data_IF_161270017872
#
_entry.id   IF_161270017872
#
_cell.length_a   1.000
_cell.length_b   1.000
_cell.length_c   1.000
_cell.angle_alpha   90.00
_cell.angle_beta   90.00
_cell.angle_gamma   90.00
#
_symmetry.space_group_name_H-M   'P 1'
#
loop_
_entity.id
_entity.type
_entity.pdbx_description
1 polymer ?
#
# COMPACT_ATOMS: atom_id res chain seq x y z
N UNK A 1 15.94 17.52 -41.04
CA UNK A 1 15.80 18.18 -39.26
C UNK A 1 14.33 17.80 -39.65
N UNK A 2 13.63 18.79 -39.98
CA UNK A 2 11.90 19.34 -39.48
C UNK A 2 11.42 17.65 -40.10
N UNK A 3 11.11 16.91 -40.61
CA UNK A 3 10.63 15.72 -40.79
C UNK A 3 10.84 14.73 -39.35
N UNK A 4 12.50 14.83 -39.05
CA UNK A 4 12.75 13.90 -37.91
C UNK A 4 11.13 14.92 -36.58
N UNK A 5 11.61 16.02 -36.51
CA UNK A 5 10.83 16.73 -35.67
C UNK A 5 9.53 16.42 -35.37
N UNK A 6 8.97 16.37 -36.69
CA UNK A 6 7.30 16.30 -37.03
C UNK A 6 7.23 15.08 -36.46
N UNK A 7 8.12 14.03 -36.53
CA UNK A 7 8.00 12.51 -36.40
C UNK A 7 7.82 12.59 -34.85
N UNK A 8 9.00 12.86 -34.15
CA UNK A 8 8.68 13.32 -32.65
C UNK A 8 8.00 13.91 -31.88
N UNK A 9 6.99 15.01 -32.19
CA UNK A 9 6.23 15.54 -32.01
C UNK A 9 5.17 14.69 -32.02
N UNK A 10 4.89 14.31 -33.50
CA UNK A 10 3.33 12.74 -33.37
C UNK A 10 3.28 12.04 -32.76
N UNK A 11 4.80 11.39 -32.28
CA UNK A 11 4.91 10.36 -31.10
C UNK A 11 4.55 10.90 -29.74
N UNK A 12 4.98 12.37 -29.46
CA UNK A 12 4.58 12.83 -28.29
C UNK A 12 3.33 12.90 -28.12
N UNK A 13 2.39 13.59 -29.04
CA UNK A 13 1.32 13.72 -28.85
C UNK A 13 0.52 12.83 -29.14
N UNK A 14 0.73 11.63 -29.51
CA UNK A 14 0.09 9.92 -29.53
C UNK A 14 0.39 9.57 -28.00
N UNK A 15 1.55 9.85 -27.60
CA UNK A 15 1.87 9.04 -26.11
C UNK A 15 0.86 10.31 -25.14
N UNK A 16 0.78 11.73 -25.27
CA UNK A 16 0.00 12.41 -24.47
C UNK A 16 -1.77 12.11 -24.46
N UNK A 17 -2.21 11.28 -25.76
CA UNK A 17 -3.88 10.73 -25.99
C UNK A 17 -4.27 9.41 -25.91
N UNK A 18 -3.23 8.86 -24.88
CA UNK A 18 -3.44 7.40 -24.55
C UNK A 18 -3.95 6.90 -23.30
N UNK A 19 -4.79 6.33 -23.19
CA UNK A 19 -5.55 5.71 -21.87
C UNK A 19 -4.72 5.47 -20.84
N UNK A 20 -4.98 5.37 -19.78
CA UNK A 20 -4.00 5.54 -18.73
C UNK A 20 -4.29 4.30 -17.70
N UNK A 21 -3.07 3.62 -16.85
CA UNK A 21 -3.61 3.18 -15.62
C UNK A 21 -3.75 3.82 -14.45
N UNK A 22 -4.57 4.24 -13.80
CA UNK A 22 -4.67 4.96 -12.54
C UNK A 22 -4.25 3.93 -10.97
N UNK A 23 -3.26 4.01 -10.33
CA UNK A 23 -3.16 3.64 -8.80
C UNK A 23 -3.94 4.31 -7.74
N UNK A 24 -4.54 4.13 -7.59
CA UNK A 24 -6.24 4.94 -6.57
C UNK A 24 -6.15 4.32 -5.40
N UNK A 25 -5.37 5.27 -4.49
CA UNK A 25 -5.34 5.07 -3.00
C UNK A 25 -6.47 5.22 -2.44
N UNK A 26 -7.01 4.67 -1.32
CA UNK A 26 -7.79 4.30 -0.64
C UNK A 26 -7.84 4.67 0.91
N UNK A 27 -8.77 5.12 1.98
CA UNK A 27 -8.59 5.43 3.26
C UNK A 27 -7.58 4.54 3.73
N UNK A 28 -7.18 4.09 4.93
CA UNK A 28 -6.65 3.05 5.84
C UNK A 28 -7.53 2.31 6.83
N UNK A 29 -8.61 3.02 6.79
CA UNK A 29 -9.72 2.73 7.66
C UNK A 29 -10.72 3.25 7.45
N UNK A 30 -12.13 3.43 8.20
CA UNK A 30 -13.03 4.02 8.03
C UNK A 30 -12.72 5.59 8.83
N UNK A 31 -12.93 6.58 7.70
CA UNK A 31 -12.35 7.92 8.22
C UNK A 31 -13.35 8.63 6.98
N UNK A 32 -13.28 9.90 6.84
CA UNK A 32 -13.64 10.48 5.94
C UNK A 32 -12.48 10.87 4.64
N UNK A 33 -12.80 10.55 2.88
CA UNK A 33 -11.99 11.19 2.32
C UNK A 33 -11.08 12.35 2.77
N UNK A 34 -11.97 13.57 2.82
CA UNK A 34 -11.23 14.62 3.25
C UNK A 34 -10.00 15.20 3.75
N UNK A 35 -10.07 13.83 4.80
CA UNK A 35 -9.20 13.92 5.87
C UNK A 35 -7.57 13.50 4.95
N UNK A 36 -7.75 12.31 4.19
CA UNK A 36 -6.56 11.86 3.77
C UNK A 36 -6.52 11.51 2.33
N UNK A 37 -7.06 12.11 1.70
CA UNK A 37 -7.41 11.61 0.10
C UNK A 37 -7.28 13.42 -0.80
N UNK A 38 -6.58 13.94 -1.08
CA UNK A 38 -6.59 15.19 -2.24
C UNK A 38 -7.74 15.04 -2.21
N UNK A 39 -8.70 16.88 -2.78
CA UNK A 39 -9.68 17.29 -2.85
C UNK A 39 -9.51 16.81 -4.78
N UNK A 40 -8.79 17.20 -5.18
CA UNK A 40 -9.09 16.82 -7.24
C UNK A 40 -9.30 15.55 -7.21
N UNK A 41 -8.38 14.53 -6.72
CA UNK A 41 -8.99 13.18 -6.78
C UNK A 41 -9.98 12.62 -7.02
N UNK A 42 -11.01 13.34 -6.40
CA UNK A 42 -12.94 12.76 -6.22
C UNK A 42 -13.20 13.68 -8.21
N UNK A 43 -12.80 14.46 -8.28
CA UNK A 43 -13.07 14.57 -9.98
C UNK A 43 -12.08 13.86 -11.06
N UNK A 44 -11.09 12.82 -10.48
CA UNK A 44 -10.15 12.03 -11.38
C UNK A 44 -10.99 11.06 -11.45
N UNK A 45 -11.06 10.55 -10.08
CA UNK A 45 -12.09 9.12 -10.28
C UNK A 45 -13.32 9.07 -10.74
N UNK A 46 -14.06 10.33 -11.12
CA UNK A 46 -14.88 10.26 -10.87
C UNK A 46 -15.64 10.02 -12.77
N UNK A 47 -14.35 10.31 -13.65
CA UNK A 47 -14.30 10.04 -15.44
C UNK A 47 -13.99 8.70 -15.42
N UNK A 48 -13.64 7.86 -14.42
CA UNK A 48 -12.98 6.22 -14.43
C UNK A 48 -14.43 5.32 -14.29
N UNK A 49 -14.32 4.72 -15.50
CA UNK A 49 -15.35 3.72 -15.65
C UNK A 49 -15.24 2.05 -15.84
N UNK A 50 -14.02 1.51 -15.59
CA UNK A 50 -13.19 0.52 -15.46
C UNK A 50 -12.41 0.44 -14.23
N UNK A 51 -12.61 -0.39 -13.48
CA UNK A 51 -11.80 -1.37 -12.11
C UNK A 51 -11.27 -2.29 -12.34
N UNK A 52 -10.03 -2.21 -12.01
CA UNK A 52 -9.37 -3.42 -11.08
C UNK A 52 -9.29 -3.67 -9.58
N UNK A 53 -10.03 -4.43 -9.05
CA UNK A 53 -10.15 -4.25 -7.49
C UNK A 53 -9.75 -5.88 -6.52
N UNK A 54 -9.24 -5.86 -5.45
CA UNK A 54 -9.57 -6.94 -4.96
C UNK A 54 -10.77 -7.40 -4.29
N UNK A 55 -12.12 -6.51 -3.36
CA UNK A 55 -12.81 -7.07 -3.43
C UNK A 55 -14.32 -5.51 -4.27
N UNK A 56 -14.87 -6.33 -4.99
CA UNK A 56 -15.89 -5.25 -5.60
C UNK A 56 -16.54 -4.58 -4.30
N UNK A 57 -17.19 -5.59 -3.37
CA UNK A 57 -18.57 -4.57 -2.39
C UNK A 57 -17.37 -3.25 -2.03
N UNK A 58 -16.31 -3.64 -1.28
CA UNK A 58 -15.37 -2.56 -0.46
C UNK A 58 -15.06 -1.62 -1.35
N UNK A 59 -14.38 -1.52 -2.77
CA UNK A 59 -14.39 -0.45 -4.20
C UNK A 59 -16.01 0.36 -4.50
N UNK A 60 -17.06 -0.47 -4.37
CA UNK A 60 -18.38 0.21 -4.85
C UNK A 60 -18.59 1.30 -3.59
N UNK A 61 -18.27 0.63 -2.26
CA UNK A 61 -18.31 1.93 -1.25
C UNK A 61 -17.65 2.86 -0.82
N UNK A 62 -16.35 2.95 -1.35
CA UNK A 62 -15.48 3.54 -1.43
C UNK A 62 -15.90 4.67 -2.72
N UNK A 63 -16.07 4.17 -3.81
CA UNK A 63 -16.22 4.67 -4.91
C UNK A 63 -17.60 5.73 -4.51
N UNK A 64 -18.26 5.25 -3.79
CA UNK A 64 -19.83 6.03 -3.53
C UNK A 64 -19.47 7.02 -2.26
N UNK A 65 -18.24 7.07 -1.33
CA UNK A 65 -18.01 7.38 -0.22
C UNK A 65 -17.22 8.84 -1.38
N UNK A 66 -16.58 8.54 -2.32
CA UNK A 66 -15.49 9.46 -3.20
C UNK A 66 -16.67 10.61 -3.68
N UNK A 67 -17.46 10.03 -4.51
CA UNK A 67 -18.87 10.81 -4.67
C UNK A 67 -20.16 9.94 -5.48
N UNK A 68 -21.10 10.53 -4.61
CA UNK A 68 -22.36 10.09 -4.37
C UNK A 68 -22.65 9.68 -5.38
N UNK A 69 -22.67 11.06 -6.64
CA UNK A 69 -23.21 10.37 -8.07
C UNK A 69 -22.87 9.49 -8.46
N UNK A 70 -21.72 8.63 -8.94
CA UNK A 70 -21.17 8.05 -9.49
C UNK A 70 -22.35 6.83 -9.78
N UNK A 71 -23.00 6.66 -10.68
CA UNK A 71 -23.77 5.42 -11.30
C UNK A 71 -22.88 4.02 -10.87
N UNK A 72 -23.20 3.44 -10.21
CA UNK A 72 -22.19 1.90 -10.66
C UNK A 72 -22.38 1.19 -11.28
N UNK A 73 -24.01 1.02 -11.55
CA UNK A 73 -24.22 0.19 -13.01
C UNK A 73 -23.35 0.25 -14.07
N UNK A 74 -22.88 1.68 -14.22
CA UNK A 74 -22.30 1.90 -15.17
C UNK A 74 -20.49 1.59 -15.60
N UNK A 75 -20.31 0.98 -14.40
CA UNK A 75 -18.85 0.68 -13.97
C UNK A 75 -18.23 -1.18 -13.98
N UNK A 76 -17.18 -0.83 -14.65
CA UNK A 76 -16.88 -2.28 -14.74
C UNK A 76 -15.97 -2.64 -14.30
N UNK A 77 -15.77 -3.53 -13.08
CA UNK A 77 -14.84 -4.47 -12.29
C UNK A 77 -14.35 -5.73 -12.83
N UNK A 78 -13.19 -5.52 -12.42
CA UNK A 78 -12.40 -6.69 -12.38
C UNK A 78 -11.73 -7.08 -11.33
N UNK A 79 -11.86 -8.44 -10.68
CA UNK A 79 -11.41 -8.83 -9.70
C UNK A 79 -10.52 -9.37 -9.47
N UNK A 80 -8.84 -9.00 -8.78
CA UNK A 80 -7.84 -9.54 -8.45
C UNK A 80 -7.33 -10.09 -7.40
N UNK A 81 -7.42 -11.31 -7.59
CA UNK A 81 -6.60 -12.39 -6.42
C UNK A 81 -5.68 -12.99 -6.54
N UNK A 82 -4.95 -13.58 -5.63
CA UNK A 82 -3.63 -14.07 -5.36
C UNK A 82 -3.71 -15.40 -6.41
N UNK A 83 -4.99 -15.47 -7.02
CA UNK A 83 -5.34 -17.05 -7.80
C UNK A 83 -5.45 -16.76 -9.01
N UNK A 84 -5.57 -15.19 -9.34
CA UNK A 84 -6.16 -14.73 -10.47
C UNK A 84 -4.74 -15.22 -11.22
N UNK A 85 -4.82 -15.72 -12.82
CA UNK A 85 -3.86 -15.82 -13.79
C UNK A 85 -3.33 -14.92 -14.59
N UNK A 86 -2.34 -15.00 -14.92
CA UNK A 86 -1.48 -13.54 -16.01
C UNK A 86 -2.17 -13.79 -16.50
N UNK A 87 -2.51 -14.05 -17.67
CA UNK A 87 -3.20 -13.74 -18.88
C UNK A 87 -4.83 -13.56 -18.18
N UNK A 88 -5.46 -13.98 -17.59
CA UNK A 88 -6.57 -13.05 -17.12
C UNK A 88 -6.51 -11.46 -16.91
N UNK A 89 -5.14 -11.53 -16.17
CA UNK A 89 -4.77 -10.11 -15.68
C UNK A 89 -4.28 -8.95 -16.54
N UNK A 90 -4.45 -9.97 -18.05
CA UNK A 90 -3.57 -8.87 -19.04
C UNK A 90 -4.57 -8.50 -20.04
N UNK A 91 -5.90 -9.43 -19.85
CA UNK A 91 -6.89 -8.66 -20.24
C UNK A 91 -7.92 -7.71 -19.24
N UNK A 92 -7.83 -7.02 -18.25
CA UNK A 92 -8.24 -6.17 -17.19
C UNK A 92 -7.37 -5.07 -18.03
N UNK A 93 -6.30 -5.04 -19.00
CA UNK A 93 -5.74 -3.83 -19.27
C UNK A 93 -6.27 -3.58 -20.98
N UNK A 94 -7.33 -4.33 -21.62
CA UNK A 94 -8.17 -4.60 -22.74
C UNK A 94 -8.30 -2.84 -22.99
N UNK A 95 -9.51 -2.55 -21.78
CA UNK A 95 -10.04 -1.12 -21.77
C UNK A 95 -8.89 -0.27 -22.30
N UNK A 96 -7.78 -0.14 -22.01
CA UNK A 96 -7.09 1.23 -22.21
C UNK A 96 -6.87 1.23 -23.97
N UNK A 97 -7.00 0.27 -24.19
CA UNK A 97 -6.26 -0.14 -26.12
C UNK A 97 -7.23 0.64 -26.77
N UNK A 98 -8.74 0.58 -26.26
CA UNK A 98 -10.29 0.87 -26.71
C UNK A 98 -10.12 2.50 -26.06
N UNK A 99 -9.20 3.51 -25.30
CA UNK A 99 -9.57 4.35 -24.81
C UNK A 99 -10.09 5.01 -23.51
N UNK A 100 -10.36 3.66 -23.23
CA UNK A 100 -10.95 4.05 -21.63
C UNK A 100 -9.49 3.55 -20.45
N UNK A 101 -9.56 4.96 -19.33
CA UNK A 101 -8.58 4.80 -18.39
C UNK A 101 -9.19 3.64 -17.85
N UNK A 102 -8.27 3.09 -17.08
CA UNK A 102 -8.30 2.13 -15.85
C UNK A 102 -7.96 2.55 -14.38
N UNK A 103 -8.68 2.01 -13.54
CA UNK A 103 -8.30 2.24 -12.31
C UNK A 103 -7.66 1.69 -11.16
N UNK A 104 -7.30 1.23 -10.41
CA UNK A 104 -6.70 0.13 -9.88
C UNK A 104 -7.44 0.37 -8.01
N UNK A 105 -7.84 -0.35 -7.42
CA UNK A 105 -7.81 -0.06 -5.84
C UNK A 105 -7.97 -1.25 -5.35
N UNK A 106 -7.17 -0.55 -3.98
CA UNK A 106 -6.60 -1.70 -3.48
C UNK A 106 -7.51 -1.60 -1.91
N UNK A 107 -7.12 -2.44 -1.01
CA UNK A 107 -8.28 -2.60 0.20
C UNK A 107 -8.02 -1.79 1.08
N UNK A 108 -7.00 -1.08 1.09
CA UNK A 108 -6.21 0.09 2.07
C UNK A 108 -4.87 0.46 1.68
N UNK A 109 -5.14 2.14 1.21
CA UNK A 109 -3.78 2.74 1.21
C UNK A 109 -3.62 2.69 -0.24
N UNK A 110 -1.98 2.79 -0.52
CA UNK A 110 -1.87 2.59 -1.99
C UNK A 110 -1.64 1.16 -2.23
N UNK A 111 -1.97 1.54 -3.48
CA UNK A 111 -2.62 -0.20 -4.67
C UNK A 111 -0.93 -0.05 -4.78
N UNK A 112 -0.63 -1.47 -5.26
CA UNK A 112 0.87 -2.14 -5.86
C UNK A 112 1.82 -2.22 -4.75
N UNK A 113 1.57 -1.75 -3.47
CA UNK A 113 2.05 -1.96 -2.36
C UNK A 113 2.14 -3.25 -1.44
N UNK A 114 2.22 -4.55 -1.11
CA UNK A 114 1.77 -5.35 -0.59
C UNK A 114 0.84 -6.07 -1.08
N UNK A 115 -0.23 -5.90 -2.35
CA UNK A 115 -1.17 -6.13 -2.48
C UNK A 115 -1.05 -6.73 -4.05
N UNK A 116 -1.83 -7.34 -4.65
CA UNK A 116 -1.63 -8.31 -6.18
C UNK A 116 -1.44 -6.74 -7.43
N UNK A 117 -1.80 -5.70 -7.09
CA UNK A 117 -1.57 -4.73 -8.06
C UNK A 117 -0.67 -4.62 -8.84
N UNK A 118 0.90 -5.09 -8.01
CA UNK A 118 1.91 -5.18 -8.38
C UNK A 118 2.50 -5.55 -9.95
N UNK A 119 1.34 -6.68 -9.72
CA UNK A 119 1.46 -7.53 -10.94
C UNK A 119 1.05 -7.00 -12.67
N UNK A 120 -0.55 -6.39 -12.03
CA UNK A 120 -0.57 -5.09 -13.27
C UNK A 120 0.41 -3.99 -13.54
N UNK A 121 0.84 -3.68 -12.66
CA UNK A 121 1.73 -2.50 -13.28
C UNK A 121 2.80 -2.77 -13.90
N UNK A 122 3.78 -4.01 -13.83
CA UNK A 122 4.72 -4.84 -14.11
C UNK A 122 3.81 -5.15 -15.64
N UNK A 123 2.42 -5.59 -15.66
CA UNK A 123 1.66 -6.04 -17.80
C UNK A 123 1.70 -4.68 -18.14
N UNK A 124 1.11 -3.53 -17.33
CA UNK A 124 0.82 -2.36 -18.08
C UNK A 124 2.85 -1.91 -18.67
N UNK A 125 3.90 -2.08 -17.69
CA UNK A 125 4.73 -1.35 -18.22
C UNK A 125 5.11 -2.41 -19.87
N UNK A 126 4.96 -3.77 -19.59
CA UNK A 126 5.58 -4.79 -20.46
C UNK A 126 4.85 -4.35 -22.16
N UNK A 127 3.16 -3.25 -21.28
CA UNK A 127 2.29 -3.12 -22.85
C UNK A 127 2.88 -1.71 -23.17
N UNK A 128 3.61 -0.84 -22.46
CA UNK A 128 4.08 0.54 -22.81
C UNK A 128 2.76 1.35 -22.21
N UNK A 129 2.00 0.66 -21.41
CA UNK A 129 0.72 1.47 -20.76
C UNK A 129 1.18 2.84 -19.85
N UNK A 130 0.92 3.68 -20.06
CA UNK A 130 1.37 4.90 -18.93
C UNK A 130 0.64 4.76 -17.15
N UNK A 131 1.19 3.95 -16.70
CA UNK A 131 1.29 4.20 -15.10
C UNK A 131 1.30 5.48 -14.44
N UNK A 132 -0.17 6.08 -13.47
CA UNK A 132 -0.38 7.32 -12.85
C UNK A 132 -0.41 7.08 -11.87
N UNK A 133 0.39 6.76 -10.59
CA UNK A 133 -0.05 6.58 -9.09
C UNK A 133 -0.56 8.55 -8.62
N UNK A 134 -1.67 7.93 -8.04
CA UNK A 134 -2.62 9.12 -7.22
C UNK A 134 -1.69 9.33 -6.12
N UNK A 135 -1.89 10.39 -5.20
CA UNK A 135 -1.66 11.01 -4.14
C UNK A 135 -2.48 10.27 -3.41
N UNK A 136 -1.97 9.35 -2.12
CA UNK A 136 -2.60 9.23 -0.90
C UNK A 136 -1.93 8.55 0.04
N UNK A 137 -3.07 7.99 1.03
CA UNK A 137 -2.02 7.67 2.85
C UNK A 137 -1.10 6.05 2.31
N UNK A 138 -0.25 6.19 2.95
CA UNK A 138 0.61 4.93 2.84
C UNK A 138 0.57 4.69 4.89
N UNK A 139 -0.05 3.78 5.19
CA UNK A 139 0.51 3.33 6.74
C UNK A 139 2.33 3.20 6.91
N UNK A 140 2.93 2.46 5.75
CA UNK A 140 4.65 2.50 6.27
C UNK A 140 4.98 3.74 6.51
N UNK A 141 4.54 5.00 4.90
CA UNK A 141 5.23 5.88 5.37
C UNK A 141 5.05 6.68 6.43
N UNK A 142 3.60 6.57 6.83
CA UNK A 142 3.14 7.53 8.39
C UNK A 142 3.56 6.72 9.28
N UNK A 143 3.45 5.67 9.51
CA UNK A 143 4.25 4.76 11.19
C UNK A 143 5.57 5.27 11.01
N UNK A 144 6.32 5.34 9.53
CA UNK A 144 7.90 5.90 9.69
C UNK A 144 8.42 7.30 9.44
N UNK A 145 7.18 8.25 9.44
CA UNK A 145 7.11 9.66 9.75
C UNK A 145 7.30 10.00 11.28
N UNK A 146 6.10 9.19 12.13
CA UNK A 146 6.06 8.91 13.58
C UNK A 146 7.08 8.56 14.52
N UNK A 147 7.36 7.46 14.13
CA UNK A 147 8.74 6.54 14.65
C UNK A 147 9.55 7.20 15.46
N UNK A 148 10.59 8.61 14.79
CA UNK A 148 11.59 8.68 15.05
C UNK A 148 12.43 8.22 14.72
N UNK A 149 12.15 6.77 13.31
CA UNK A 149 13.54 6.04 13.48
C UNK A 149 14.07 6.84 11.98
N UNK A 150 15.38 6.31 11.43
CA UNK A 150 15.78 6.56 10.22
C UNK A 150 14.95 6.43 8.86
N UNK A 151 14.66 7.69 7.98
CA UNK A 151 13.62 7.45 7.36
C UNK A 151 14.50 7.59 5.88
N UNK A 152 16.33 7.72 6.06
CA UNK A 152 16.56 7.51 4.85
C UNK A 152 17.50 6.33 4.95
N UNK A 153 17.45 5.32 5.49
CA UNK A 153 17.31 4.16 5.63
C UNK A 153 17.14 2.82 5.99
N UNK A 154 15.43 2.92 5.37
CA UNK A 154 14.59 1.27 5.58
C UNK A 154 14.41 0.74 5.03
N UNK A 155 13.78 -0.44 5.43
CA UNK A 155 13.47 -1.65 4.65
C UNK A 155 11.84 -1.96 4.99
N UNK A 156 11.08 -2.34 4.15
CA UNK A 156 9.69 -3.19 4.53
C UNK A 156 9.71 -4.41 3.82
N UNK A 157 9.89 -4.97 5.00
CA UNK A 157 9.84 -6.75 4.91
C UNK A 157 8.90 -7.48 4.65
N UNK A 158 7.88 -6.67 4.54
CA UNK A 158 6.17 -7.33 4.65
C UNK A 158 5.75 -8.06 5.89
N UNK A 159 5.15 -9.67 5.53
CA UNK A 159 5.02 -10.54 6.42
C UNK A 159 6.45 -10.99 6.97
N UNK A 160 6.30 -11.36 8.14
CA UNK A 160 6.97 -12.17 8.44
C UNK A 160 6.65 -14.03 8.57
N UNK A 161 7.74 -14.99 8.37
CA UNK A 161 7.11 -16.09 8.48
C UNK A 161 5.90 -16.70 9.72
N UNK A 162 5.47 -17.61 9.96
CA UNK A 162 4.38 -17.73 10.06
C UNK A 162 4.64 -18.55 11.54
N UNK A 163 5.54 -19.27 11.16
CA UNK A 163 5.80 -20.21 12.23
C UNK A 163 7.71 -20.38 13.05
N UNK A 164 7.73 -20.59 13.68
CA UNK A 164 9.36 -20.76 14.66
C UNK A 164 9.58 -22.46 14.09
N UNK A 165 11.43 -22.07 13.71
CA UNK A 165 11.88 -21.31 14.19
C UNK A 165 12.60 -20.19 13.31
N UNK A 166 12.07 -20.60 12.07
CA UNK A 166 12.02 -19.33 10.91
C UNK A 166 11.54 -17.70 10.95
N UNK A 167 10.58 -17.74 11.54
CA UNK A 167 9.82 -15.88 12.38
C UNK A 167 11.30 -15.97 13.12
N UNK A 168 11.47 -16.55 14.21
CA UNK A 168 12.76 -16.17 15.25
C UNK A 168 14.22 -16.07 14.38
N UNK A 169 14.17 -17.03 13.95
CA UNK A 169 15.93 -16.54 12.80
C UNK A 169 15.48 -14.65 11.91
N UNK A 170 14.75 -14.74 11.46
CA UNK A 170 14.40 -13.51 10.51
C UNK A 170 14.44 -12.53 11.21
N UNK A 171 13.70 -12.12 12.89
CA UNK A 171 13.62 -11.70 13.79
C UNK A 171 14.89 -11.21 14.00
N UNK A 172 15.64 -11.46 14.14
CA UNK A 172 17.34 -11.66 14.89
C UNK A 172 17.85 -11.27 13.35
N UNK A 173 17.91 -11.61 12.59
CA UNK A 173 18.67 -11.21 11.51
C UNK A 173 17.97 -9.67 10.78
N UNK A 174 16.66 -9.47 11.03
CA UNK A 174 16.53 -7.95 10.65
C UNK A 174 16.76 -7.05 11.85
N UNK A 175 17.01 -7.10 13.10
CA UNK A 175 17.65 -7.10 13.89
C UNK A 175 19.06 -6.42 13.76
N UNK A 176 20.22 -7.78 13.57
CA UNK A 176 21.21 -7.40 13.25
C UNK A 176 21.52 -6.56 12.05
N UNK A 177 21.00 -6.44 11.04
CA UNK A 177 20.92 -5.02 10.29
C UNK A 177 20.77 -4.00 10.40
N UNK A 178 19.51 -4.04 11.56
CA UNK A 178 19.39 -2.46 11.89
C UNK A 178 20.52 -2.05 12.40
N UNK A 179 21.28 -2.82 13.55
CA UNK A 179 22.16 -3.03 14.50
C UNK A 179 23.66 -2.02 13.89
N UNK A 180 23.90 -2.64 12.05
CA UNK A 180 25.04 -2.77 11.53
C UNK A 180 24.97 -2.27 10.47
N UNK A 181 23.96 -1.66 9.86
CA UNK A 181 23.68 -1.02 8.58
C UNK A 181 22.72 0.51 8.82
N UNK A 182 22.21 0.86 10.51
CA UNK A 182 21.69 1.59 10.66
C UNK A 182 19.86 1.49 9.87
N UNK A 183 20.19 0.89 9.38
CA UNK A 183 18.58 0.23 8.62
C UNK A 183 17.47 0.11 9.01
N UNK A 184 16.67 1.10 9.08
CA UNK A 184 15.31 1.16 10.39
C UNK A 184 14.00 -0.34 9.14
N UNK A 185 13.63 -1.18 10.11
CA UNK A 185 13.01 -2.32 9.71
C UNK A 185 11.73 -2.54 9.98
N UNK A 186 10.89 -2.42 8.68
CA UNK A 186 9.50 -2.23 8.98
C UNK A 186 8.53 -3.48 8.49
N UNK A 187 7.80 -4.03 9.41
CA UNK A 187 7.24 -5.27 9.07
C UNK A 187 5.71 -5.00 9.02
N UNK A 188 4.69 -5.86 8.64
CA UNK A 188 3.62 -5.69 9.19
C UNK A 188 2.83 -7.49 9.07
N UNK A 189 1.71 -7.85 10.14
CA UNK A 189 1.11 -9.03 10.67
C UNK A 189 -0.61 -8.59 10.25
N UNK A 190 -0.96 -9.91 10.06
CA UNK A 190 -2.61 -9.72 10.15
C UNK A 190 -2.90 -9.43 11.55
N UNK A 191 -4.60 -8.60 11.46
CA UNK A 191 -4.92 -8.04 12.82
C UNK A 191 -5.22 -8.44 14.02
N UNK A 192 -5.59 -10.41 13.62
CA UNK A 192 -5.72 -10.91 14.68
C UNK A 192 -4.44 -11.76 15.24
N UNK A 193 -3.06 -11.79 14.26
CA UNK A 193 -1.58 -12.08 14.92
C UNK A 193 -1.02 -11.18 15.25
N UNK A 194 -1.82 -9.92 15.83
CA UNK A 194 -0.56 -8.55 16.00
C UNK A 194 -0.11 -8.93 17.59
N UNK A 195 -0.88 -9.40 18.28
CA UNK A 195 -0.26 -10.10 19.68
C UNK A 195 0.59 -11.10 19.59
N UNK A 196 0.51 -12.14 18.91
CA UNK A 196 1.59 -12.64 18.45
C UNK A 196 2.95 -12.76 18.14
N UNK A 197 2.68 -11.61 17.38
CA UNK A 197 3.91 -11.42 16.80
C UNK A 197 4.84 -10.15 17.83
N UNK A 198 4.17 -9.54 18.40
CA UNK A 198 4.54 -8.49 19.61
C UNK A 198 5.54 -9.92 20.84
N UNK A 199 4.86 -10.45 21.15
CA UNK A 199 5.43 -11.68 21.83
C UNK A 199 6.50 -12.25 21.50
N UNK A 200 6.42 -12.49 20.16
CA UNK A 200 7.53 -12.79 19.32
C UNK A 200 8.96 -12.32 19.31
N UNK A 201 8.58 -10.74 18.91
CA UNK A 201 9.37 -9.74 18.51
C UNK A 201 10.14 -9.48 20.55
N UNK A 202 9.28 -9.33 21.66
CA UNK A 202 9.45 -9.10 23.07
C UNK A 202 10.69 -10.07 23.30
N UNK A 203 10.48 -11.65 22.57
CA UNK A 203 11.28 -12.47 23.06
C UNK A 203 12.80 -12.88 22.44
N UNK A 204 12.90 -12.50 21.04
CA UNK A 204 13.61 -12.33 20.61
C UNK A 204 14.90 -11.30 20.11
N UNK A 205 14.44 -10.03 20.16
CA UNK A 205 15.03 -8.88 20.11
C UNK A 205 15.69 -8.27 21.53
N UNK A 206 17.06 -7.75 21.34
CA UNK A 206 17.50 -7.09 22.38
C UNK A 206 16.59 -6.32 23.42
N UNK A 207 16.57 -6.16 24.91
CA UNK A 207 16.01 -5.22 25.35
C UNK A 207 15.91 -3.84 25.25
N UNK A 208 17.12 -3.30 24.77
CA UNK A 208 17.49 -2.09 24.25
C UNK A 208 17.04 -1.44 23.04
N UNK A 209 16.75 -2.32 21.85
CA UNK A 209 16.45 -2.54 20.42
C UNK A 209 14.86 -1.56 20.61
N UNK A 210 14.85 -0.38 19.55
CA UNK A 210 13.98 0.39 19.76
C UNK A 210 12.57 -0.31 19.04
N UNK A 211 11.61 -0.14 19.67
CA UNK A 211 10.42 -0.96 18.82
C UNK A 211 9.53 0.02 18.29
N UNK A 212 9.00 0.81 17.67
CA UNK A 212 7.49 1.44 17.14
C UNK A 212 6.33 0.73 16.64
N UNK A 213 5.25 0.99 17.56
CA UNK A 213 3.73 0.20 17.42
C UNK A 213 3.15 1.07 16.59
N UNK A 214 2.73 1.08 15.58
CA UNK A 214 1.84 2.21 15.40
C UNK A 214 0.75 1.28 14.48
N UNK A 215 -0.39 1.70 15.44
CA UNK A 215 -2.13 1.21 15.06
C UNK A 215 -3.14 1.99 14.90
N UNK A 216 -4.04 1.53 13.82
CA UNK A 216 -4.99 2.52 13.26
C UNK A 216 -4.75 3.72 12.62
N UNK A 217 -3.58 4.05 12.32
CA UNK A 217 -3.23 5.13 11.54
C UNK A 217 -4.27 6.07 10.72
N UNK A 218 -4.61 7.27 11.17
CA UNK A 218 -5.50 8.17 10.70
C UNK A 218 -6.85 7.88 11.41
N UNK A 219 -6.67 6.96 11.76
CA UNK A 219 -8.15 6.97 12.51
C UNK A 219 -8.42 7.95 13.81
N UNK A 220 -9.32 7.97 14.92
CA UNK A 220 -9.38 8.55 15.83
C UNK A 220 -8.82 7.21 17.02
N UNK A 221 -8.75 6.41 16.81
CA UNK A 221 -7.88 5.50 17.73
C UNK A 221 -6.71 4.91 17.49
N UNK A 222 -5.89 6.22 16.56
CA UNK A 222 -4.74 6.22 16.30
C UNK A 222 -3.60 6.24 17.30
N UNK A 223 -2.93 5.05 17.29
CA UNK A 223 -1.41 5.37 18.52
C UNK A 223 -0.54 5.03 17.80
N UNK A 224 0.45 5.49 17.84
CA UNK A 224 2.00 5.31 18.04
C UNK A 224 2.90 5.42 18.95
N UNK A 225 3.80 4.68 19.23
CA UNK A 225 4.28 5.01 20.38
C UNK A 225 5.67 4.05 20.23
N UNK A 226 6.87 4.47 20.09
CA UNK A 226 8.43 4.17 19.63
C UNK A 226 8.77 3.93 21.35
N UNK A 227 9.05 2.91 22.18
CA UNK A 227 9.80 2.79 23.00
C UNK A 227 10.95 1.41 23.33
N UNK A 228 12.11 0.93 23.51
CA UNK A 228 12.92 0.42 24.19
C UNK A 228 11.80 -1.52 24.09
N UNK A 229 12.77 -2.37 23.56
CA UNK A 229 11.41 -3.35 23.97
C UNK A 229 11.49 -4.22 25.38
N UNK A 230 12.47 -3.38 26.52
CA UNK A 230 11.87 -3.63 27.92
C UNK A 230 11.18 -2.63 28.30
N UNK A 231 10.26 -1.56 27.89
CA UNK A 231 8.96 -1.05 27.75
C UNK A 231 7.91 -2.10 28.07
N UNK A 232 8.07 -2.51 26.38
CA UNK A 232 6.79 -3.00 25.95
C UNK A 232 6.50 -4.81 26.76
N UNK A 233 7.16 -5.31 27.62
CA UNK A 233 7.41 -6.53 28.46
C UNK A 233 6.31 -5.95 29.04
N UNK A 234 6.42 -4.97 30.31
CA UNK A 234 5.72 -4.13 30.88
C UNK A 234 4.31 -3.54 30.76
N UNK A 235 4.19 -3.17 29.62
CA UNK A 235 3.18 -2.23 29.17
C UNK A 235 2.84 -2.72 27.47
N UNK A 236 1.88 -3.39 27.73
CA UNK A 236 1.51 -4.20 26.40
C UNK A 236 0.54 -3.80 25.78
N UNK A 237 0.43 -3.11 24.79
CA UNK A 237 -0.73 -2.26 24.37
C UNK A 237 -2.09 -3.15 23.73
N UNK A 238 -2.91 -2.82 23.35
CA UNK A 238 -4.11 -3.45 22.94
C UNK A 238 -4.02 -3.09 21.70
N UNK A 239 -3.84 -4.21 20.66
CA UNK A 239 -3.38 -4.17 19.00
C UNK A 239 -4.28 -5.11 18.37
N UNK A 240 -5.19 -5.62 19.30
CA UNK A 240 -5.35 -7.03 18.81
C UNK A 240 -6.50 -6.90 17.69
N UNK A 241 -6.75 -7.25 16.87
CA UNK A 241 -7.99 -7.19 15.64
C UNK A 241 -7.69 -5.94 15.35
N UNK A 242 -6.47 -5.10 15.47
CA UNK A 242 -6.33 -3.48 14.60
C UNK A 242 -5.01 -3.29 13.40
N UNK A 243 -5.51 -2.98 12.62
CA UNK A 243 -4.36 -2.86 11.74
C UNK A 243 -3.01 -2.19 11.99
N UNK A 244 -1.74 -2.44 12.10
CA UNK A 244 -0.93 -2.38 13.06
C UNK A 244 0.42 -2.80 11.97
N UNK A 245 1.26 -1.63 11.97
CA UNK A 245 2.54 -1.45 11.51
C UNK A 245 3.73 -1.65 12.60
N UNK A 246 4.41 -2.50 12.77
CA UNK A 246 5.95 -2.81 13.11
C UNK A 246 6.93 -2.39 13.07
N UNK A 247 7.90 -1.77 13.53
CA UNK A 247 9.22 -1.34 13.18
C UNK A 247 10.32 -1.47 14.48
N UNK A 248 11.38 -1.94 13.92
CA UNK A 248 12.41 -1.66 14.54
C UNK A 248 13.93 -1.01 14.47
N UNK A 249 14.49 0.09 15.25
CA UNK A 249 15.68 1.05 14.47
C UNK A 249 16.28 1.48 15.61
N UNK A 250 17.37 2.85 14.97
CA UNK A 250 17.79 3.38 16.37
C UNK A 250 17.17 4.82 15.61
N UNK A 251 16.63 5.15 17.11
CA UNK A 251 16.15 6.97 17.61
C UNK A 251 17.36 7.63 17.78
#
# INVERSE_FOLDING_TARGET
>A
MRSAYRRFLTIFEKIFCMAKLYLIPTTLGDTSIERVLPPDLTGMISVITVFIVENIRTARRFLKKVNPAIVIDDLTFFELNQHTDKKEISRFLEPIKNGLDVGIISEAGCPAIADPGAEVVKIAHSKNIQVVPLVGPSSILLALMASGMSGQNFAFNGYLPIKNPEKSVQIKMLEKRMQTEGQTQIFIETPYRNAQLLDDLLKNCDPQTMLCIAADITLETEFILSKPVSFWKTSIPDIQKRPAIFMIGKV
#
